data_IF_115308232151
#
_entry.id   IF_115308232151
#
_cell.length_a   1.000
_cell.length_b   1.000
_cell.length_c   1.000
_cell.angle_alpha   90.00
_cell.angle_beta   90.00
_cell.angle_gamma   90.00
#
_symmetry.space_group_name_H-M   'P 1'
#
loop_
_entity.id
_entity.type
_entity.pdbx_description
1 polymer ?
#
# COMPACT_ATOMS: atom_id res chain seq x y z
N UNK A 1 -28.18 -0.16 34.70
CA UNK A 1 -27.10 0.40 34.78
C UNK A 1 -26.98 0.52 33.67
N UNK A 2 -26.85 1.93 32.67
CA UNK A 2 -26.97 1.67 30.93
C UNK A 2 -25.60 1.71 30.40
N UNK A 3 -25.55 0.43 29.62
CA UNK A 3 -24.63 0.34 29.02
C UNK A 3 -24.21 1.22 27.70
N UNK A 4 -23.22 2.50 27.93
CA UNK A 4 -22.58 3.24 27.34
C UNK A 4 -22.01 2.63 26.46
N UNK A 5 -21.90 2.73 24.88
CA UNK A 5 -21.19 1.78 24.26
C UNK A 5 -20.02 2.94 24.47
N UNK A 6 -18.50 1.94 24.54
CA UNK A 6 -17.41 3.10 24.47
C UNK A 6 -16.98 3.47 23.23
N UNK A 7 -17.14 4.92 22.93
CA UNK A 7 -16.61 5.40 21.77
C UNK A 7 -14.77 5.41 21.58
N UNK A 8 -14.57 4.46 20.94
CA UNK A 8 -13.59 3.93 20.90
C UNK A 8 -12.29 5.10 19.52
N UNK A 9 -12.85 6.60 19.80
CA UNK A 9 -12.25 7.79 18.96
C UNK A 9 -10.74 7.77 19.24
N UNK A 10 -9.83 6.72 19.45
CA UNK A 10 -8.12 6.50 19.79
C UNK A 10 -7.87 5.35 18.66
N UNK A 11 -7.02 5.93 17.89
CA UNK A 11 -5.95 5.19 17.11
C UNK A 11 -5.45 4.43 18.08
N UNK A 12 -4.89 3.20 18.01
CA UNK A 12 -4.72 2.20 18.44
C UNK A 12 -3.10 1.75 17.64
N UNK A 13 -1.97 1.68 18.18
CA UNK A 13 -1.07 1.08 17.71
C UNK A 13 -0.76 -0.08 16.38
N UNK A 14 -2.24 -1.00 17.33
CA UNK A 14 -2.14 -2.62 16.25
C UNK A 14 -2.99 -2.29 14.93
N UNK A 15 -3.48 -1.01 15.41
CA UNK A 15 -4.12 -0.51 14.07
C UNK A 15 -3.54 -0.01 12.75
N UNK A 16 -1.95 0.17 13.29
CA UNK A 16 -0.87 1.19 11.93
C UNK A 16 -0.23 0.28 11.80
N UNK A 17 -0.02 0.12 10.23
CA UNK A 17 0.52 -1.48 9.74
C UNK A 17 1.72 -0.55 8.67
N UNK A 18 2.82 -0.98 8.99
CA UNK A 18 3.73 0.20 8.29
C UNK A 18 4.10 -1.37 6.84
N UNK A 19 3.92 -1.10 5.96
CA UNK A 19 4.15 -1.79 4.74
C UNK A 19 5.24 -1.16 3.43
N UNK A 20 6.06 -2.03 3.16
CA UNK A 20 7.46 -2.22 2.03
C UNK A 20 7.67 -2.34 1.25
N UNK A 21 7.91 -2.17 -0.39
CA UNK A 21 7.98 -2.36 -1.08
C UNK A 21 9.54 -2.10 -2.09
N UNK A 22 9.69 -3.18 -2.19
CA UNK A 22 11.11 -3.26 -3.46
C UNK A 22 10.65 -1.97 -4.26
N UNK A 23 12.05 -1.54 -4.86
CA UNK A 23 12.14 -0.47 -6.15
C UNK A 23 13.06 0.58 -6.30
N UNK A 24 12.72 1.30 -7.11
CA UNK A 24 13.82 2.27 -7.46
C UNK A 24 13.05 4.17 -6.91
N UNK A 25 13.32 4.66 -6.83
CA UNK A 25 12.99 6.28 -5.97
C UNK A 25 12.30 6.94 -7.58
N UNK A 26 12.49 6.59 -8.21
CA UNK A 26 12.05 7.63 -10.37
C UNK A 26 10.27 6.63 -10.21
N UNK A 27 10.16 5.28 -9.61
CA UNK A 27 8.95 4.57 -10.63
C UNK A 27 8.21 4.11 -8.89
N UNK A 28 6.87 4.78 -8.43
CA UNK A 28 6.45 4.36 -7.37
C UNK A 28 5.81 3.04 -7.39
N UNK A 29 5.68 2.00 -5.95
CA UNK A 29 5.18 0.87 -6.82
C UNK A 29 3.88 0.46 -6.85
N UNK A 30 3.32 -0.06 -7.67
CA UNK A 30 1.72 -0.99 -7.77
C UNK A 30 1.11 -1.29 -6.13
N UNK A 31 -0.23 -0.98 -6.04
CA UNK A 31 -0.54 -1.23 -4.89
C UNK A 31 -0.54 -2.96 -4.71
N UNK A 32 -0.55 -3.70 -5.36
CA UNK A 32 -0.11 -5.31 -5.51
C UNK A 32 1.51 -5.53 -4.69
N UNK A 33 2.08 -4.87 -5.03
CA UNK A 33 3.66 -4.85 -4.58
C UNK A 33 3.88 -4.55 -3.41
N UNK A 34 3.07 -3.63 -2.28
CA UNK A 34 3.21 -3.25 -0.99
C UNK A 34 2.63 -4.76 0.14
N UNK A 35 3.96 -5.27 0.89
CA UNK A 35 3.50 -6.30 1.94
C UNK A 35 3.96 -5.00 3.10
N UNK A 36 3.12 -5.87 4.13
CA UNK A 36 3.32 -5.03 5.80
C UNK A 36 4.75 -6.35 6.10
N UNK A 37 5.39 -4.95 6.68
CA UNK A 37 6.91 -5.29 6.85
C UNK A 37 7.06 -6.38 7.74
N UNK A 38 6.57 -6.92 8.86
CA UNK A 38 6.17 -7.77 9.85
C UNK A 38 5.35 -7.55 10.98
N UNK A 39 5.13 -8.66 12.18
CA UNK A 39 4.37 -8.02 13.28
C UNK A 39 4.61 -7.04 14.02
N UNK A 40 4.38 -5.83 13.67
CA UNK A 40 4.76 -4.71 14.58
C UNK A 40 4.22 -4.05 16.31
N UNK A 41 4.99 -4.27 16.99
CA UNK A 41 4.79 -3.48 18.62
C UNK A 41 4.81 -2.04 18.85
N UNK A 42 5.50 -1.21 18.05
CA UNK A 42 6.08 0.55 17.90
C UNK A 42 5.96 0.12 16.57
N UNK A 43 5.06 1.89 16.27
CA UNK A 43 5.80 2.60 14.76
C UNK A 43 5.46 4.42 15.23
N UNK A 44 6.67 4.97 14.76
CA UNK A 44 6.82 6.05 15.38
C UNK A 44 7.36 6.44 14.06
N UNK A 45 7.19 8.11 13.92
CA UNK A 45 7.48 8.97 12.84
C UNK A 45 8.00 10.30 13.63
N UNK A 46 8.90 11.16 13.41
CA UNK A 46 9.77 12.01 13.54
C UNK A 46 9.79 13.21 12.57
N UNK A 47 9.84 14.39 12.67
CA UNK A 47 10.17 15.44 11.71
C UNK A 47 11.04 16.72 12.85
N UNK A 48 11.77 16.50 12.17
CA UNK A 48 13.13 16.97 12.63
C UNK A 48 13.96 18.14 11.93
N UNK A 49 12.87 19.67 11.52
CA UNK A 49 13.73 20.75 11.09
C UNK A 49 14.66 21.37 11.67
N UNK A 50 15.43 21.59 10.78
CA UNK A 50 16.45 22.42 10.97
C UNK A 50 16.00 24.08 10.59
N UNK A 51 16.30 25.28 11.38
CA UNK A 51 16.01 26.32 11.49
C UNK A 51 17.01 27.35 11.34
N UNK A 52 16.92 28.71 11.06
CA UNK A 52 17.99 29.62 10.83
C UNK A 52 17.03 31.29 11.51
N UNK A 53 17.79 31.69 11.97
CA UNK A 53 17.06 32.84 12.98
C UNK A 53 17.58 34.07 12.12
N UNK A 54 16.85 34.93 11.68
CA UNK A 54 17.30 36.57 11.53
C UNK A 54 17.34 37.48 11.96
N UNK A 55 18.43 38.03 12.27
CA UNK A 55 18.91 39.16 13.51
C UNK A 55 18.54 40.43 12.43
N UNK A 56 18.40 40.92 11.77
CA UNK A 56 18.07 41.65 10.60
C UNK A 56 17.85 42.75 11.86
N UNK A 57 18.23 44.50 11.44
CA UNK A 57 17.82 44.99 12.29
C UNK A 57 16.49 45.97 11.29
N UNK A 58 16.05 45.39 10.69
CA UNK A 58 14.72 45.99 9.90
C UNK A 58 13.61 44.99 10.63
N UNK A 59 13.96 43.65 10.99
CA UNK A 59 12.80 43.01 11.60
C UNK A 59 11.96 43.60 12.70
N UNK A 60 10.81 43.02 12.88
CA UNK A 60 9.62 43.79 13.71
C UNK A 60 10.10 43.33 15.29
N UNK A 61 9.34 43.67 15.71
CA UNK A 61 9.61 43.35 17.39
C UNK A 61 10.12 42.15 18.11
N UNK A 62 9.90 40.85 16.93
CA UNK A 62 10.28 39.37 16.89
C UNK A 62 10.95 39.22 16.06
N UNK A 63 12.40 38.27 16.86
CA UNK A 63 12.86 37.88 16.08
C UNK A 63 12.36 36.12 15.07
N UNK A 64 12.87 35.95 13.59
CA UNK A 64 12.03 35.46 12.92
C UNK A 64 13.13 34.33 12.29
N UNK A 65 12.53 33.05 12.45
CA UNK A 65 12.29 31.76 12.73
C UNK A 65 12.11 31.22 11.12
N UNK A 66 13.37 30.88 10.08
CA UNK A 66 13.06 30.01 8.56
C UNK A 66 13.12 28.65 9.09
N UNK A 67 12.30 27.81 8.45
CA UNK A 67 13.13 26.16 8.55
C UNK A 67 13.95 26.30 6.87
N UNK A 68 14.93 25.52 6.81
CA UNK A 68 16.09 25.11 5.49
C UNK A 68 15.47 24.53 5.20
N UNK A 69 15.57 23.03 6.00
CA UNK A 69 15.40 21.56 5.63
C UNK A 69 14.90 20.44 6.67
N UNK A 70 14.51 19.42 6.63
CA UNK A 70 14.32 18.80 7.83
C UNK A 70 14.38 17.29 7.72
N UNK A 71 14.84 16.64 8.51
CA UNK A 71 15.15 15.27 8.40
C UNK A 71 13.58 14.47 9.15
N UNK A 72 13.51 13.60 8.29
CA UNK A 72 12.43 12.83 8.05
C UNK A 72 12.49 11.55 8.62
N UNK A 73 12.21 11.19 9.97
CA UNK A 73 12.27 9.40 10.88
C UNK A 73 11.26 8.53 10.50
N UNK A 74 11.04 7.03 9.74
CA UNK A 74 10.40 6.37 10.51
C UNK A 74 10.83 5.25 11.18
N UNK A 75 10.62 5.29 12.59
CA UNK A 75 10.87 3.85 13.25
C UNK A 75 9.53 2.66 13.55
N UNK A 76 10.20 1.74 13.19
CA UNK A 76 9.61 0.47 14.08
C UNK A 76 9.78 -0.20 14.50
N UNK A 77 9.57 -1.17 15.08
CA UNK A 77 9.83 -2.20 16.29
C UNK A 77 8.55 -3.04 15.79
N UNK A 78 8.91 -4.59 16.33
CA UNK A 78 8.40 -5.64 15.75
C UNK A 78 9.13 -7.20 16.70
N UNK A 79 8.02 -8.14 16.45
CA UNK A 79 8.46 -9.72 16.55
C UNK A 79 8.83 -10.17 15.60
N UNK A 80 9.70 -11.27 16.19
CA UNK A 80 10.08 -11.91 14.69
C UNK A 80 9.58 -13.31 15.07
N UNK A 81 8.81 -13.85 14.18
CA UNK A 81 8.36 -15.21 13.57
C UNK A 81 9.07 -16.08 13.41
N UNK A 82 8.95 -17.29 13.54
CA UNK A 82 9.44 -18.46 12.57
C UNK A 82 9.05 -18.62 11.30
N UNK A 83 8.14 -18.10 10.98
CA UNK A 83 7.51 -18.05 9.86
C UNK A 83 6.63 -17.24 10.15
N UNK A 84 7.07 -15.79 9.01
CA UNK A 84 6.49 -14.77 8.24
C UNK A 84 5.18 -15.59 8.02
N UNK A 85 3.83 -14.57 7.96
CA UNK A 85 2.58 -14.88 7.67
C UNK A 85 2.90 -14.62 5.37
N UNK A 86 2.00 -15.28 5.00
CA UNK A 86 1.77 -15.77 3.49
C UNK A 86 1.96 -14.21 3.16
N UNK A 87 1.43 -12.89 3.87
CA UNK A 87 1.33 -12.01 2.95
C UNK A 87 2.34 -10.72 3.58
N UNK A 88 3.10 -10.96 4.35
CA UNK A 88 3.90 -9.76 4.59
C UNK A 88 5.78 -10.40 4.12
N UNK A 89 6.47 -8.78 3.78
CA UNK A 89 7.37 -8.99 2.98
C UNK A 89 8.50 -10.13 3.94
N UNK A 90 7.98 -9.92 5.39
CA UNK A 90 8.55 -11.05 6.63
C UNK A 90 9.95 -10.22 6.74
N UNK A 91 10.46 -10.70 8.21
CA UNK A 91 11.56 -10.38 8.42
C UNK A 91 13.07 -10.73 8.13
N UNK A 92 12.69 -11.94 7.36
CA UNK A 92 13.54 -12.96 6.67
C UNK A 92 14.30 -12.43 5.77
N UNK A 93 13.14 -12.00 4.59
CA UNK A 93 13.58 -10.97 3.48
C UNK A 93 13.90 -9.85 3.85
N UNK A 94 13.93 -9.15 4.94
CA UNK A 94 14.29 -8.27 4.95
C UNK A 94 15.79 -7.82 5.57
N UNK A 95 16.27 -8.57 6.74
CA UNK A 95 17.13 -8.74 6.70
C UNK A 95 18.50 -9.05 5.44
N UNK A 96 18.21 -10.35 4.82
CA UNK A 96 18.68 -10.82 3.77
C UNK A 96 18.78 -9.42 2.59
N UNK A 97 17.57 -8.88 2.27
CA UNK A 97 17.66 -7.88 1.64
C UNK A 97 18.76 -6.58 1.96
N UNK A 98 18.56 -6.12 3.40
CA UNK A 98 19.71 -5.06 3.85
C UNK A 98 20.78 -6.23 3.69
N UNK A 99 21.34 -6.69 4.28
CA UNK A 99 22.41 -7.40 4.20
C UNK A 99 23.56 -7.43 2.82
N UNK A 100 21.95 -7.72 1.90
CA UNK A 100 23.45 -7.73 0.17
C UNK A 100 23.29 -6.35 -0.65
N UNK A 101 22.58 -5.86 0.38
CA UNK A 101 23.18 -3.99 -0.27
C UNK A 101 24.17 -3.60 0.03
N UNK A 102 24.19 -4.03 1.81
CA UNK A 102 25.26 -3.52 2.47
C UNK A 102 26.51 -4.13 1.41
N UNK A 103 26.96 -5.70 1.09
CA UNK A 103 27.80 -6.58 0.87
C UNK A 103 28.14 -5.71 -0.71
N UNK A 104 26.97 -5.82 -1.65
CA UNK A 104 26.85 -4.86 -2.74
C UNK A 104 27.24 -3.34 -2.67
N UNK A 105 27.68 -2.80 -1.47
CA UNK A 105 27.88 -1.23 -1.65
C UNK A 105 26.90 -0.51 -1.81
N UNK A 106 25.95 -0.69 -2.08
CA UNK A 106 24.46 0.23 -2.01
C UNK A 106 23.62 0.61 -1.34
N UNK A 107 23.01 1.56 -1.39
CA UNK A 107 22.25 2.68 -0.16
C UNK A 107 20.87 1.02 -0.32
N UNK A 108 20.70 0.96 1.13
CA UNK A 108 19.55 -0.02 1.13
C UNK A 108 18.37 1.14 1.08
N UNK A 109 18.24 1.11 -0.13
CA UNK A 109 16.68 1.95 -0.25
C UNK A 109 15.53 1.50 -0.32
N UNK A 110 14.35 1.72 0.27
CA UNK A 110 13.39 0.96 0.12
C UNK A 110 12.16 1.74 -0.01
N UNK A 111 10.71 1.07 -0.82
CA UNK A 111 9.99 2.10 -1.02
C UNK A 111 8.80 1.90 0.77
N UNK A 112 8.91 2.87 1.60
CA UNK A 112 7.87 2.61 2.96
C UNK A 112 6.63 3.37 2.97
N UNK A 113 5.00 2.85 3.28
CA UNK A 113 4.45 3.75 3.92
C UNK A 113 3.64 3.38 4.81
N UNK A 114 3.37 4.30 5.36
CA UNK A 114 2.38 4.12 6.96
C UNK A 114 1.07 4.54 7.01
N UNK A 115 -0.10 4.19 7.31
CA UNK A 115 -1.20 5.01 7.89
C UNK A 115 -0.96 5.21 9.28
N UNK A 116 -1.11 6.68 9.72
CA UNK A 116 -1.20 6.79 10.81
C UNK A 116 -2.31 7.61 11.45
N UNK A 117 -3.15 7.21 11.38
CA UNK A 117 -4.83 7.93 11.61
C UNK A 117 -5.55 8.62 10.04
N UNK A 118 -5.24 10.20 9.99
CA UNK A 118 -5.99 10.71 9.07
C UNK A 118 -5.18 10.80 8.29
N UNK A 119 -3.61 10.65 7.72
CA UNK A 119 -2.58 10.53 7.14
C UNK A 119 -2.05 9.30 6.98
N UNK A 120 -1.83 9.14 5.40
CA UNK A 120 -0.80 7.85 5.08
C UNK A 120 0.35 8.54 4.58
N UNK A 121 1.85 8.77 5.59
CA UNK A 121 3.20 9.19 5.19
C UNK A 121 3.50 7.85 3.82
N UNK A 122 4.23 8.21 2.68
CA UNK A 122 4.57 7.68 1.19
C UNK A 122 6.01 8.24 1.29
N UNK A 123 7.04 7.62 0.92
CA UNK A 123 8.41 8.16 0.65
C UNK A 123 9.28 7.03 0.37
N UNK A 124 10.18 7.03 -0.78
CA UNK A 124 11.40 6.16 -0.89
C UNK A 124 12.60 6.40 0.48
N UNK A 125 12.51 5.16 1.07
CA UNK A 125 13.69 6.03 2.31
C UNK A 125 14.62 5.00 2.33
N UNK A 126 16.06 5.12 3.24
CA UNK A 126 17.04 4.39 3.19
C UNK A 126 16.64 3.54 4.80
N UNK A 127 17.22 2.52 4.63
CA UNK A 127 17.36 1.43 5.90
C UNK A 127 18.90 2.07 6.60
N UNK A 128 18.51 2.80 7.71
CA UNK A 128 19.53 3.41 8.32
C UNK A 128 20.37 2.64 9.85
N UNK A 129 19.40 1.80 10.11
CA UNK A 129 19.20 0.86 11.56
C UNK A 129 18.93 -0.30 11.20
N UNK A 130 19.30 -1.30 11.79
CA UNK A 130 18.61 -3.05 11.58
C UNK A 130 19.07 -3.83 12.67
N UNK A 131 18.32 -4.26 14.09
CA UNK A 131 19.04 -4.58 15.07
C UNK A 131 18.12 -5.45 15.49
N UNK A 132 18.04 -6.51 16.37
CA UNK A 132 17.45 -7.76 16.51
C UNK A 132 17.90 -8.27 18.12
N UNK A 133 17.06 -8.06 19.07
CA UNK A 133 17.44 -8.70 20.53
C UNK A 133 16.09 -9.74 20.83
N UNK A 134 16.79 -10.77 21.43
CA UNK A 134 16.12 -11.86 22.16
C UNK A 134 16.60 -12.85 23.38
N UNK A 135 16.53 -12.29 24.59
CA UNK A 135 16.52 -13.15 25.98
C UNK A 135 16.44 -14.75 26.07
N UNK A 136 17.00 -15.17 26.54
CA UNK A 136 16.77 -17.03 26.36
C UNK A 136 15.12 -17.74 26.80
N UNK A 137 14.17 -16.66 27.32
CA UNK A 137 13.18 -16.63 27.41
C UNK A 137 12.23 -15.64 27.21
N UNK A 138 12.54 -15.43 26.71
CA UNK A 138 11.68 -13.85 25.87
C UNK A 138 11.31 -14.21 23.95
N UNK A 139 10.88 -13.35 24.19
CA UNK A 139 10.53 -13.35 22.40
C UNK A 139 11.29 -12.60 21.80
N UNK A 140 12.01 -12.74 20.80
CA UNK A 140 12.78 -12.52 19.82
C UNK A 140 12.27 -11.08 19.36
N UNK A 141 12.54 -9.73 19.50
CA UNK A 141 12.27 -8.39 18.93
C UNK A 141 13.29 -8.07 17.86
N UNK A 142 12.78 -6.98 16.67
CA UNK A 142 13.53 -6.53 15.92
C UNK A 142 13.52 -4.70 16.25
N UNK A 143 13.98 -4.12 16.01
CA UNK A 143 14.09 -2.11 15.40
C UNK A 143 14.81 -2.19 14.40
N UNK A 144 13.88 -0.89 13.23
CA UNK A 144 14.52 -0.41 12.02
C UNK A 144 14.15 1.07 12.13
N UNK A 145 15.37 1.67 11.85
CA UNK A 145 14.66 3.18 11.46
C UNK A 145 14.85 3.33 9.53
N UNK A 146 14.20 4.43 9.62
CA UNK A 146 13.94 4.80 8.26
C UNK A 146 14.30 6.12 7.73
N UNK A 147 15.52 6.85 7.01
CA UNK A 147 15.18 7.99 6.75
C UNK A 147 15.13 8.18 5.62
N UNK A 148 15.19 9.37 5.18
CA UNK A 148 14.76 10.22 3.74
C UNK A 148 15.74 9.69 2.97
N UNK A 149 15.45 9.22 1.84
CA UNK A 149 16.42 8.14 0.70
C UNK A 149 16.57 9.14 -0.79
N UNK A 150 15.30 9.84 -0.78
CA UNK A 150 14.70 10.31 -1.86
C UNK A 150 13.68 11.86 -1.17
N UNK A 151 14.28 12.81 -1.25
CA UNK A 151 13.01 13.47 -0.65
C UNK A 151 12.26 14.12 -1.73
N UNK A 152 12.25 13.94 -3.02
CA UNK A 152 10.76 14.20 -3.74
C UNK A 152 9.77 13.73 -4.26
N UNK A 153 10.30 11.90 -3.46
CA UNK A 153 9.51 10.89 -3.11
C UNK A 153 8.38 11.35 -2.02
N UNK A 154 8.95 12.24 -0.89
CA UNK A 154 8.07 12.41 0.17
C UNK A 154 6.92 12.96 0.08
N UNK A 155 5.40 11.93 0.31
CA UNK A 155 4.01 12.45 0.31
C UNK A 155 3.62 12.19 1.67
N UNK A 156 3.15 13.31 2.45
CA UNK A 156 1.75 13.23 3.36
C UNK A 156 0.61 13.33 2.79
N UNK A 157 -0.48 11.96 2.73
CA UNK A 157 -1.59 12.22 1.78
C UNK A 157 -2.75 12.24 3.43
N UNK A 158 -3.75 13.21 2.87
CA UNK A 158 -4.78 12.77 4.10
C UNK A 158 -5.94 11.80 3.32
N UNK A 159 -6.12 10.98 4.40
CA UNK A 159 -6.52 9.53 4.84
C UNK A 159 -8.37 10.12 4.87
N UNK A 160 -8.65 10.64 5.23
CA UNK A 160 -9.74 11.31 5.30
C UNK A 160 -9.97 12.60 4.42
N UNK A 161 -9.73 12.93 3.26
CA UNK A 161 -10.29 14.29 3.05
C UNK A 161 -11.40 13.79 2.28
N UNK A 162 -12.40 14.65 1.78
CA UNK A 162 -13.56 14.15 1.28
C UNK A 162 -13.65 14.32 -0.17
N UNK A 163 -13.93 13.19 -0.31
CA UNK A 163 -14.30 12.40 -1.73
C UNK A 163 -15.33 13.38 -3.01
N UNK A 164 -14.67 14.12 -3.46
CA UNK A 164 -14.91 15.30 -4.31
C UNK A 164 -15.50 14.86 -5.67
N UNK A 165 -14.65 13.52 -5.83
CA UNK A 165 -15.45 12.97 -7.68
C UNK A 165 -15.92 11.54 -7.24
N UNK A 166 -16.86 11.08 -7.19
CA UNK A 166 -17.30 10.40 -7.07
C UNK A 166 -16.89 8.83 -7.97
N UNK A 167 -16.74 8.08 -7.79
CA UNK A 167 -16.08 6.43 -7.79
C UNK A 167 -16.66 5.99 -9.27
N UNK A 168 -16.36 5.88 -9.99
CA UNK A 168 -17.08 5.90 -11.43
C UNK A 168 -16.00 4.80 -12.75
N UNK A 169 -16.87 4.65 -13.25
CA UNK A 169 -15.85 3.75 -14.73
C UNK A 169 -16.29 4.67 -15.75
N UNK A 170 -15.05 5.04 -16.31
CA UNK A 170 -14.36 5.63 -17.24
C UNK A 170 -14.38 4.63 -18.40
N UNK A 171 -14.32 3.11 -18.52
CA UNK A 171 -14.59 2.03 -19.39
C UNK A 171 -15.01 1.37 -18.59
N UNK A 172 -16.42 0.87 -19.40
CA UNK A 172 -17.07 0.07 -18.25
C UNK A 172 -17.03 -1.66 -19.84
N UNK A 173 -17.16 -2.28 -19.09
CA UNK A 173 -17.54 -4.15 -20.39
C UNK A 173 -18.53 -3.69 -21.53
N UNK A 174 -18.50 -4.10 -22.32
CA UNK A 174 -19.41 -4.79 -23.50
C UNK A 174 -20.30 -5.87 -22.37
N UNK A 175 -21.60 -5.71 -23.05
CA UNK A 175 -22.64 -6.47 -23.23
C UNK A 175 -22.51 -7.89 -23.26
N UNK A 176 -21.75 -8.08 -24.53
CA UNK A 176 -21.31 -9.22 -24.60
C UNK A 176 -20.26 -9.57 -25.39
N UNK A 177 -20.06 -10.74 -25.65
CA UNK A 177 -18.00 -10.51 -25.86
C UNK A 177 -18.57 -12.20 -26.40
N UNK A 178 -17.54 -12.88 -27.70
CA UNK A 178 -17.47 -13.63 -28.47
C UNK A 178 -16.22 -14.49 -28.50
N UNK A 179 -15.61 -15.47 -28.76
CA UNK A 179 -14.25 -15.76 -29.07
C UNK A 179 -14.44 -17.43 -29.28
N UNK A 180 -13.70 -17.71 -30.51
CA UNK A 180 -13.50 -19.15 -30.66
C UNK A 180 -12.62 -20.10 -29.56
N UNK A 181 -13.24 -21.29 -29.72
CA UNK A 181 -12.24 -22.11 -28.78
C UNK A 181 -11.13 -22.19 -29.27
N UNK A 182 -10.08 -22.09 -27.83
CA UNK A 182 -8.67 -22.39 -27.59
C UNK A 182 -8.15 -20.84 -27.98
N UNK A 183 -8.69 -19.60 -28.29
CA UNK A 183 -8.46 -18.01 -28.12
C UNK A 183 -8.82 -17.81 -26.80
N UNK A 184 -7.36 -16.34 -26.03
CA UNK A 184 -7.63 -15.86 -25.14
C UNK A 184 -8.83 -14.57 -24.95
N UNK A 185 -9.28 -14.49 -24.18
CA UNK A 185 -10.20 -13.51 -23.62
C UNK A 185 -9.85 -13.03 -22.43
N UNK A 186 -9.56 -11.13 -23.14
CA UNK A 186 -9.39 -9.87 -22.55
C UNK A 186 -10.34 -9.26 -22.27
N UNK A 187 -10.67 -9.07 -20.76
CA UNK A 187 -12.03 -7.77 -20.12
C UNK A 187 -10.90 -6.66 -19.71
N UNK A 188 -11.00 -5.36 -19.94
CA UNK A 188 -10.51 -5.06 -19.24
C UNK A 188 -11.76 -3.17 -18.57
N UNK A 189 -11.25 -3.01 -17.41
CA UNK A 189 -12.36 -1.50 -16.65
C UNK A 189 -11.38 -0.21 -16.64
N UNK A 190 -11.82 0.77 -16.55
CA UNK A 190 -10.73 1.63 -16.29
C UNK A 190 -11.95 2.60 -15.83
N UNK A 191 -11.71 3.38 -14.37
CA UNK A 191 -11.77 3.75 -13.07
C UNK A 191 -11.65 4.97 -13.01
N UNK A 192 -12.21 5.91 -12.36
CA UNK A 192 -12.02 7.54 -12.23
C UNK A 192 -12.77 7.84 -10.48
N UNK A 193 -12.22 8.98 -9.97
CA UNK A 193 -12.97 9.59 -8.78
C UNK A 193 -12.63 8.49 -7.54
N UNK A 194 -13.56 8.43 -6.21
CA UNK A 194 -12.99 7.58 -5.31
C UNK A 194 -12.02 7.57 -4.75
N UNK A 195 -11.42 7.17 -3.48
CA UNK A 195 -9.87 7.45 -3.32
C UNK A 195 -9.29 5.95 -3.70
N UNK A 196 -7.94 6.10 -4.33
CA UNK A 196 -7.19 5.16 -4.33
C UNK A 196 -6.25 4.94 -3.04
N UNK A 197 -5.89 3.74 -2.92
CA UNK A 197 -6.26 2.72 -3.89
C UNK A 197 -7.28 1.51 -4.48
N UNK A 198 -7.33 1.26 -5.42
CA UNK A 198 -8.65 0.72 -5.93
C UNK A 198 -8.10 -1.06 -5.99
N UNK A 199 -9.45 -1.85 -5.19
CA UNK A 199 -9.09 -3.15 -5.53
C UNK A 199 -9.92 -3.77 -6.70
N UNK A 200 -10.01 -4.46 -7.27
CA UNK A 200 -10.67 -5.27 -8.60
C UNK A 200 -11.00 -6.97 -8.28
N UNK A 201 -12.04 -7.40 -8.18
CA UNK A 201 -12.90 -8.60 -8.12
C UNK A 201 -13.93 -8.85 -9.00
N UNK A 202 -13.23 -10.28 -9.92
CA UNK A 202 -13.81 -10.75 -10.97
C UNK A 202 -14.88 -11.65 -10.92
N UNK A 203 -15.56 -12.13 -11.45
CA UNK A 203 -17.16 -12.84 -11.33
C UNK A 203 -16.91 -13.50 -12.42
N UNK A 204 -17.29 -14.78 -12.07
CA UNK A 204 -18.18 -15.71 -13.32
C UNK A 204 -19.13 -16.08 -12.49
N UNK A 205 -20.38 -15.69 -13.35
CA UNK A 205 -22.00 -15.92 -12.96
C UNK A 205 -21.65 -14.93 -11.03
N UNK A 206 -22.08 -16.07 -10.36
CA UNK A 206 -21.94 -15.37 -9.00
C UNK A 206 -20.52 -15.99 -8.15
N UNK A 207 -20.00 -16.52 -8.85
CA UNK A 207 -18.42 -17.29 -8.16
C UNK A 207 -17.26 -16.19 -8.26
N UNK A 208 -16.80 -15.58 -7.06
CA UNK A 208 -15.10 -14.87 -7.04
C UNK A 208 -14.45 -14.94 -8.16
N UNK A 209 -13.91 -15.32 -9.31
CA UNK A 209 -12.47 -15.97 -9.93
C UNK A 209 -11.28 -15.65 -8.73
N UNK A 210 -10.91 -17.03 -8.10
CA UNK A 210 -9.95 -16.78 -7.25
C UNK A 210 -8.42 -16.04 -8.18
N UNK A 211 -8.08 -15.38 -7.47
CA UNK A 211 -6.37 -14.57 -8.02
C UNK A 211 -5.38 -15.78 -7.60
N UNK A 212 -5.64 -16.48 -6.41
CA UNK A 212 -4.44 -17.87 -6.37
C UNK A 212 -4.39 -18.74 -8.00
N UNK A 213 -5.35 -18.83 -8.63
CA UNK A 213 -5.48 -19.30 -9.96
C UNK A 213 -5.60 -18.94 -11.49
N UNK A 214 -6.23 -17.41 -11.39
CA UNK A 214 -5.55 -16.63 -12.08
C UNK A 214 -5.43 -15.26 -11.68
N UNK A 215 -4.07 -14.69 -11.62
CA UNK A 215 -3.55 -13.86 -11.23
C UNK A 215 -4.10 -12.55 -11.67
N UNK A 216 -4.49 -12.05 -12.86
CA UNK A 216 -5.26 -11.09 -13.75
C UNK A 216 -6.71 -10.57 -12.68
N UNK A 217 -7.53 -11.31 -12.13
CA UNK A 217 -8.49 -11.33 -11.64
C UNK A 217 -8.62 -10.74 -10.37
N UNK A 218 -7.31 -9.88 -9.69
CA UNK A 218 -7.07 -8.76 -8.76
C UNK A 218 -6.89 -7.60 -9.66
N UNK A 219 -6.75 -7.50 -10.64
CA UNK A 219 -6.26 -6.26 -11.43
C UNK A 219 -7.80 -5.69 -12.59
N UNK A 220 -7.12 -4.51 -12.84
CA UNK A 220 -8.05 -3.77 -13.97
C UNK A 220 -8.90 -4.77 -15.65
N UNK A 221 -7.50 -5.36 -15.59
CA UNK A 221 -7.66 -6.72 -16.56
C UNK A 221 -7.80 -8.35 -16.36
N UNK A 222 -9.10 -8.68 -16.77
CA UNK A 222 -9.14 -9.75 -16.63
C UNK A 222 -8.64 -10.85 -17.84
N UNK A 223 -7.61 -11.68 -18.15
CA UNK A 223 -6.93 -12.70 -18.86
C UNK A 223 -7.96 -13.92 -18.74
N UNK A 224 -8.65 -14.52 -19.63
CA UNK A 224 -9.34 -15.78 -19.28
C UNK A 224 -8.56 -16.42 -20.95
N UNK A 225 -7.71 -17.64 -20.51
CA UNK A 225 -6.41 -18.04 -21.70
C UNK A 225 -7.04 -19.47 -21.91
N UNK A 226 -7.03 -19.58 -23.20
CA UNK A 226 -7.32 -20.98 -23.91
C UNK A 226 -9.02 -21.39 -23.73
N UNK A 227 -9.86 -20.13 -23.95
CA UNK A 227 -11.32 -20.23 -23.88
C UNK A 227 -11.74 -21.69 -24.60
N UNK A 228 -12.81 -22.48 -23.41
CA UNK A 228 -13.47 -23.58 -23.82
C UNK A 228 -14.74 -23.46 -23.90
N UNK A 229 -15.56 -24.38 -24.57
CA UNK A 229 -17.47 -24.07 -24.15
C UNK A 229 -17.79 -23.86 -22.74
N UNK A 230 -16.95 -24.70 -21.63
CA UNK A 230 -17.35 -24.45 -20.06
C UNK A 230 -16.47 -23.08 -19.59
N UNK A 231 -16.34 -21.63 -20.32
CA UNK A 231 -15.65 -20.47 -20.27
C UNK A 231 -16.82 -19.37 -20.98
N UNK A 232 -17.86 -20.08 -21.18
CA UNK A 232 -19.12 -19.10 -22.21
C UNK A 232 -19.75 -19.04 -20.65
N UNK A 233 -20.42 -18.04 -20.29
CA UNK A 233 -21.16 -17.41 -19.47
C UNK A 233 -20.98 -15.79 -18.87
N UNK A 234 -21.58 -15.41 -17.60
CA UNK A 234 -21.75 -13.99 -17.38
C UNK A 234 -20.60 -13.67 -16.59
N UNK A 235 -19.71 -12.70 -17.27
CA UNK A 235 -18.24 -11.72 -16.44
C UNK A 235 -18.66 -10.75 -16.00
N UNK A 236 -18.76 -10.62 -14.58
CA UNK A 236 -18.36 -8.77 -14.49
C UNK A 236 -17.23 -8.26 -13.30
N UNK A 237 -17.30 -6.80 -13.27
CA UNK A 237 -16.15 -6.44 -12.56
C UNK A 237 -16.84 -5.50 -11.35
N UNK A 238 -15.94 -5.94 -10.23
CA UNK A 238 -16.62 -5.06 -8.90
C UNK A 238 -15.39 -4.02 -8.47
N UNK A 239 -15.50 -3.06 -8.49
CA UNK A 239 -14.04 -2.28 -7.87
C UNK A 239 -15.08 -1.58 -6.83
N UNK A 240 -13.84 -1.78 -5.62
CA UNK A 240 -13.95 -1.25 -4.59
C UNK A 240 -12.60 0.48 -4.74
N UNK A 241 -13.25 1.54 -3.61
CA UNK A 241 -12.17 2.59 -3.93
C UNK A 241 -11.73 2.21 -2.16
N UNK A 242 -10.30 2.94 -1.70
CA UNK A 242 -10.00 2.73 -0.35
C UNK A 242 -10.81 3.11 0.87
N UNK A 243 -11.79 3.95 0.66
CA UNK A 243 -13.04 4.05 1.43
C UNK A 243 -13.89 3.22 1.42
N UNK A 244 -14.30 1.80 0.76
CA UNK A 244 -15.28 1.10 0.65
C UNK A 244 -15.92 1.15 0.01
N UNK A 245 -15.93 2.21 -0.98
CA UNK A 245 -17.53 2.83 -2.18
C UNK A 245 -17.32 1.49 -3.32
N UNK A 246 -18.28 0.91 -3.54
CA UNK A 246 -18.01 0.04 -4.73
C UNK A 246 -18.92 0.65 -5.84
N UNK A 247 -18.74 0.06 -6.73
CA UNK A 247 -19.18 0.21 -8.14
C UNK A 247 -19.24 -1.68 -8.81
N UNK A 248 -20.04 -1.65 -9.76
CA UNK A 248 -20.04 -2.96 -10.46
C UNK A 248 -20.20 -2.62 -11.76
N UNK A 249 -19.12 -3.19 -12.51
CA UNK A 249 -19.64 -3.24 -13.88
C UNK A 249 -20.81 -3.55 -14.65
N UNK A 250 -21.12 -3.56 -15.91
CA UNK A 250 -22.13 -3.94 -17.37
C UNK A 250 -21.60 -5.49 -16.99
N UNK A 251 -22.72 -6.58 -16.84
CA UNK A 251 -22.55 -7.85 -17.09
C UNK A 251 -22.38 -8.22 -18.15
N UNK A 252 -20.86 -8.71 -18.98
CA UNK A 252 -20.66 -9.17 -20.24
C UNK A 252 -20.66 -10.69 -19.99
N UNK A 253 -21.50 -10.87 -21.04
CA UNK A 253 -21.73 -12.40 -21.55
C UNK A 253 -20.92 -13.08 -22.68
N UNK A 254 -20.05 -13.98 -22.33
CA UNK A 254 -19.28 -14.50 -23.32
C UNK A 254 -19.48 -15.63 -23.60
N UNK A 255 -19.82 -15.89 -25.28
CA UNK A 255 -20.05 -16.82 -26.71
C UNK A 255 -19.22 -17.32 -26.88
N UNK A 256 -18.83 -19.02 -26.85
CA UNK A 256 -17.78 -19.38 -27.38
C UNK A 256 -18.45 -20.11 -28.24
N UNK A 257 -17.20 -20.38 -29.38
CA UNK A 257 -17.78 -20.98 -31.05
C UNK A 257 -16.91 -22.09 -31.05
#
# INVERSE_FOLDING_TARGET
MANCPNSNERLFGGAVVLEVADGCPDVKPLEDEWLSLAAGTSKGFDFNPNSVTSDADDGGGYVETIITNSDFTISFEGEVRKKDKLDQYGIGKFIKYFADELKAKRQPGIWVRMDYGPVEFVGYMTVTALSSDGGTNDIVTFSTEFKVGDASTIEVNETDAPVTVPLAFTKNLPATKTADEDNDVVWDVEVTGGRVPYSFAWYYGSVLINPAINPTAATATLVNRAVTSASAGSYHCVVTDKTGATITSVTSVLTVN
#
